data_IF_291779017214
#
_entry.id   IF_291779017214
#
_cell.length_a   1.000
_cell.length_b   1.000
_cell.length_c   1.000
_cell.angle_alpha   90.00
_cell.angle_beta   90.00
_cell.angle_gamma   90.00
#
_symmetry.space_group_name_H-M   'P 1'
#
loop_
_entity.id
_entity.type
_entity.pdbx_description
1 polymer ?
#
# COMPACT_ATOMS: atom_id res chain seq x y z
N UNK A 1 -18.80 -26.89 -26.87
CA UNK A 1 -19.60 -25.60 -26.81
C UNK A 1 -18.95 -24.38 -25.45
N UNK A 2 -17.32 -24.38 -25.66
CA UNK A 2 -16.18 -24.29 -25.12
C UNK A 2 -16.30 -22.39 -24.97
N UNK A 3 -16.73 -21.78 -24.06
CA UNK A 3 -16.35 -20.30 -23.64
C UNK A 3 -16.30 -20.54 -22.11
N UNK A 4 -15.72 -19.70 -21.55
CA UNK A 4 -15.61 -19.15 -20.12
C UNK A 4 -15.79 -17.64 -20.48
N UNK A 5 -16.94 -18.02 -18.93
CA UNK A 5 -17.65 -16.18 -18.34
C UNK A 5 -16.67 -15.91 -17.20
N UNK A 6 -16.19 -14.89 -18.11
CA UNK A 6 -15.03 -13.41 -16.83
C UNK A 6 -15.90 -12.56 -16.76
N UNK A 7 -16.25 -11.89 -15.40
CA UNK A 7 -16.69 -10.97 -14.64
C UNK A 7 -15.61 -10.53 -13.71
N UNK A 8 -15.70 -9.11 -13.75
CA UNK A 8 -14.59 -8.25 -13.24
C UNK A 8 -15.50 -6.91 -12.52
N UNK A 9 -14.95 -6.35 -10.80
CA UNK A 9 -15.61 -5.43 -10.79
C UNK A 9 -14.41 -4.58 -10.80
N UNK A 10 -14.58 -3.20 -11.69
CA UNK A 10 -13.94 -2.35 -12.37
C UNK A 10 -14.00 -0.89 -11.06
N UNK A 11 -12.94 -0.07 -10.38
CA UNK A 11 -13.24 1.40 -9.80
C UNK A 11 -14.12 2.01 -10.89
N UNK A 12 -15.12 2.93 -10.16
CA UNK A 12 -15.36 4.18 -10.96
C UNK A 12 -14.15 5.04 -10.74
N UNK A 13 -12.95 4.93 -10.82
CA UNK A 13 -12.25 6.09 -10.92
C UNK A 13 -11.03 5.44 -11.76
N UNK A 14 -9.97 6.29 -12.48
CA UNK A 14 -8.64 6.09 -13.00
C UNK A 14 -8.03 4.76 -12.16
N UNK A 15 -7.50 3.87 -13.13
CA UNK A 15 -6.31 2.81 -12.13
C UNK A 15 -5.56 3.10 -11.78
N UNK A 16 -4.79 4.31 -12.29
CA UNK A 16 -3.85 4.88 -11.48
C UNK A 16 -4.31 5.71 -10.41
N UNK A 17 -4.97 6.19 -10.19
CA UNK A 17 -6.02 6.40 -8.95
C UNK A 17 -6.18 5.35 -7.72
N UNK A 18 -6.56 4.38 -8.49
CA UNK A 18 -7.00 3.19 -7.11
C UNK A 18 -5.85 2.30 -6.92
N UNK A 19 -4.67 2.49 -7.85
CA UNK A 19 -3.55 1.58 -7.69
C UNK A 19 -2.81 3.05 -6.25
N UNK A 20 -2.32 4.39 -6.53
CA UNK A 20 -2.22 4.82 -5.59
C UNK A 20 -2.37 4.93 -3.95
N UNK A 21 -4.10 4.93 -4.14
CA UNK A 21 -4.64 4.73 -3.12
C UNK A 21 -4.13 3.82 -2.04
N UNK A 22 -4.25 2.34 -3.15
CA UNK A 22 -3.88 1.56 -2.32
C UNK A 22 -2.11 1.41 -1.87
N UNK A 23 -1.23 1.56 -2.73
CA UNK A 23 0.12 1.97 -2.14
C UNK A 23 0.17 2.66 -0.94
N UNK A 24 -1.00 4.03 -0.97
CA UNK A 24 -0.98 4.39 0.35
C UNK A 24 -1.53 3.55 1.48
N UNK A 25 -1.91 2.96 1.22
CA UNK A 25 -3.46 2.00 2.59
C UNK A 25 -2.32 1.56 2.79
N UNK A 26 -1.69 0.40 2.33
CA UNK A 26 -0.40 -0.87 2.32
C UNK A 26 0.83 -0.08 3.12
N UNK A 27 1.14 1.14 2.51
CA UNK A 27 2.35 1.78 3.48
C UNK A 27 1.91 2.16 5.11
N UNK A 28 0.94 3.04 4.62
CA UNK A 28 0.50 2.66 5.89
C UNK A 28 -0.35 1.91 7.03
N UNK A 29 -0.48 0.76 6.67
CA UNK A 29 -0.38 -0.54 7.25
C UNK A 29 0.54 -0.72 7.70
N UNK A 30 1.81 -0.84 6.88
CA UNK A 30 3.51 -1.17 7.48
C UNK A 30 4.21 -0.32 8.04
N UNK A 31 3.69 1.23 8.02
CA UNK A 31 4.76 2.41 8.93
C UNK A 31 4.07 2.13 10.64
N UNK A 32 2.42 1.61 10.67
CA UNK A 32 1.51 1.79 11.86
C UNK A 32 1.92 0.66 12.74
N UNK A 33 2.19 -0.71 11.99
CA UNK A 33 2.39 -1.96 12.23
C UNK A 33 4.04 -1.72 12.80
N UNK A 34 4.77 -1.15 12.19
CA UNK A 34 6.11 -0.86 12.66
C UNK A 34 6.32 -0.08 13.49
N UNK A 35 5.60 1.08 14.07
CA UNK A 35 5.12 2.29 14.76
C UNK A 35 5.13 1.99 15.62
N UNK A 36 4.14 0.42 15.96
CA UNK A 36 3.52 -0.44 17.53
C UNK A 36 5.27 -1.00 18.16
N UNK A 37 6.41 -1.50 17.55
CA UNK A 37 7.37 -1.93 17.64
C UNK A 37 8.10 -1.16 17.85
N UNK A 38 8.63 0.20 17.20
CA UNK A 38 9.42 1.20 17.21
C UNK A 38 9.20 1.83 18.54
N UNK A 39 8.23 1.70 18.97
CA UNK A 39 7.50 2.65 20.13
C UNK A 39 7.95 2.38 21.56
N UNK A 40 8.36 1.06 21.27
CA UNK A 40 9.60 0.15 22.64
C UNK A 40 11.00 0.55 22.58
N UNK A 41 11.31 1.19 21.03
CA UNK A 41 12.47 1.66 21.06
C UNK A 41 13.28 2.95 20.94
N UNK A 42 12.31 3.98 21.02
CA UNK A 42 12.44 5.45 21.43
C UNK A 42 13.38 6.05 20.47
N UNK A 43 13.63 5.26 18.69
CA UNK A 43 13.31 5.87 17.27
C UNK A 43 12.17 6.82 17.17
N UNK A 44 12.26 8.02 17.43
CA UNK A 44 11.35 9.09 16.78
C UNK A 44 12.21 9.59 15.88
N UNK A 45 11.61 9.66 14.61
CA UNK A 45 12.58 10.20 13.48
C UNK A 45 11.70 11.30 12.90
N UNK A 46 11.31 12.28 13.25
CA UNK A 46 10.86 13.97 13.15
C UNK A 46 10.28 13.83 11.68
N UNK A 47 10.51 12.82 10.38
CA UNK A 47 9.52 13.09 9.78
C UNK A 47 8.19 13.17 9.52
N UNK A 48 7.76 14.01 8.65
CA UNK A 48 6.46 13.87 8.45
C UNK A 48 6.15 12.82 7.96
N UNK A 49 4.86 12.30 8.22
CA UNK A 49 4.32 10.88 8.11
C UNK A 49 3.76 10.80 6.61
N UNK A 50 3.58 12.08 6.07
CA UNK A 50 3.13 11.69 4.56
C UNK A 50 5.05 11.37 3.77
N UNK A 51 5.82 12.09 4.30
CA UNK A 51 6.87 11.64 3.51
C UNK A 51 8.01 10.31 3.92
N UNK A 52 7.08 9.74 5.37
CA UNK A 52 7.49 8.36 5.35
C UNK A 52 6.92 7.58 4.47
N UNK A 53 5.46 7.85 4.13
CA UNK A 53 4.88 7.03 3.59
C UNK A 53 5.08 6.70 2.14
N UNK A 54 5.51 8.10 1.76
CA UNK A 54 6.12 8.18 0.42
C UNK A 54 7.14 7.07 0.07
N UNK A 55 8.24 8.07 1.00
CA UNK A 55 9.35 6.77 0.65
C UNK A 55 9.27 5.47 0.63
N UNK A 56 8.30 5.44 2.02
CA UNK A 56 8.56 3.39 2.07
C UNK A 56 7.18 3.04 0.64
N UNK A 57 6.60 3.80 -0.03
CA UNK A 57 6.10 3.48 -1.31
C UNK A 57 7.17 3.14 -2.35
N UNK A 58 8.07 4.45 -2.40
CA UNK A 58 8.94 4.03 -3.37
C UNK A 58 10.07 2.92 -3.26
N UNK A 59 10.72 2.99 -1.92
CA UNK A 59 11.17 1.58 -1.74
C UNK A 59 10.90 0.34 -1.59
N UNK A 60 9.63 0.32 -1.26
CA UNK A 60 9.17 -0.93 -0.36
C UNK A 60 8.22 -1.97 -1.15
N UNK A 61 7.30 -1.21 -2.21
CA UNK A 61 5.80 -1.30 -2.35
C UNK A 61 6.11 -1.70 -3.90
N UNK A 62 6.10 -3.04 -4.32
CA UNK A 62 6.22 -3.77 -5.59
C UNK A 62 4.99 -3.56 -6.42
N UNK A 63 4.95 -3.53 -7.52
CA UNK A 63 3.77 -4.19 -8.19
C UNK A 63 3.52 -5.66 -7.48
N UNK A 64 3.93 -6.10 -7.22
CA UNK A 64 3.29 -7.32 -7.06
C UNK A 64 2.60 -7.52 -5.29
N UNK A 65 3.21 -6.37 -4.62
CA UNK A 65 2.63 -6.11 -3.08
C UNK A 65 1.25 -5.66 -3.28
N UNK A 66 1.05 -5.38 -4.58
CA UNK A 66 -0.26 -4.18 -4.62
C UNK A 66 -1.21 -5.40 -4.90
N UNK A 67 -0.76 -6.44 -5.85
CA UNK A 67 -2.03 -7.15 -5.97
C UNK A 67 -1.41 -8.60 -5.21
N UNK A 68 -1.08 -8.93 -4.43
CA UNK A 68 -0.90 -9.87 -3.24
C UNK A 68 -2.34 -9.98 -2.60
N UNK A 69 -2.81 -11.25 -2.21
CA UNK A 69 -4.20 -11.92 -1.07
C UNK A 69 -3.13 -12.50 0.01
N UNK A 70 -3.48 -11.40 0.97
CA UNK A 70 -3.06 -11.86 2.26
C UNK A 70 -4.20 -13.26 2.70
#
# INVERSE_FOLDING_TARGET
MDCTLVYALVPNSSLETFVAKRAETLARIAITGVAHTMALEDQQVTSELQQQIADYIEDHISERDLWSRK
#
